data_IF_426700979289
#
_entry.id   IF_426700979289
#
_cell.length_a   1.000
_cell.length_b   1.000
_cell.length_c   1.000
_cell.angle_alpha   90.00
_cell.angle_beta   90.00
_cell.angle_gamma   90.00
#
_symmetry.space_group_name_H-M   'P 1'
#
loop_
_entity.id
_entity.type
_entity.pdbx_description
1 polymer ?
#
# COMPACT_ATOMS: atom_id res chain seq x y z
N UNK A 1 -12.18 15.54 -23.22
CA UNK A 1 -11.97 14.32 -22.78
C UNK A 1 -10.66 13.80 -21.79
N UNK A 2 -9.77 14.17 -22.96
CA UNK A 2 -8.53 13.68 -22.56
C UNK A 2 -7.88 14.36 -21.31
N UNK A 3 -8.21 15.78 -21.19
CA UNK A 3 -7.69 16.80 -20.34
C UNK A 3 -8.87 15.82 -18.87
N UNK A 4 -9.53 16.16 -19.06
CA UNK A 4 -10.69 15.06 -17.88
C UNK A 4 -10.04 14.14 -17.57
N UNK A 5 -9.61 13.14 -18.77
CA UNK A 5 -8.77 11.44 -17.55
C UNK A 5 -7.42 12.23 -17.12
N UNK A 6 -6.78 13.10 -17.49
CA UNK A 6 -5.25 13.45 -17.06
C UNK A 6 -5.29 13.69 -15.72
N UNK A 7 -6.38 14.89 -15.84
CA UNK A 7 -6.41 15.56 -14.19
C UNK A 7 -7.51 14.50 -13.37
N UNK A 8 -7.92 13.60 -13.47
CA UNK A 8 -8.19 12.10 -12.64
C UNK A 8 -7.20 11.47 -12.37
N UNK A 9 -6.48 11.24 -13.32
CA UNK A 9 -5.54 10.68 -13.55
C UNK A 9 -4.44 10.80 -12.21
N UNK A 10 -4.52 12.58 -12.52
CA UNK A 10 -3.35 13.38 -11.73
C UNK A 10 -3.95 13.29 -10.15
N UNK A 11 -5.13 13.57 -9.98
CA UNK A 11 -5.85 13.77 -8.15
C UNK A 11 -5.55 12.26 -7.92
N UNK A 12 -5.71 10.99 -8.34
CA UNK A 12 -5.95 9.26 -8.05
C UNK A 12 -4.35 9.29 -7.55
N UNK A 13 -3.34 9.92 -8.30
CA UNK A 13 -1.75 9.43 -7.70
C UNK A 13 -1.66 10.58 -6.43
N UNK A 14 -1.98 11.64 -6.51
CA UNK A 14 -2.02 12.55 -5.56
C UNK A 14 -2.74 12.77 -4.40
N UNK A 15 -3.75 12.07 -4.31
CA UNK A 15 -4.42 11.28 -3.19
C UNK A 15 -3.95 10.13 -3.13
N UNK A 16 -3.05 9.05 -3.34
CA UNK A 16 -2.98 7.78 -3.43
C UNK A 16 -1.57 7.73 -2.21
N UNK A 17 -1.80 6.65 -1.81
CA UNK A 17 -0.66 5.85 -0.70
C UNK A 17 0.18 5.40 -1.84
N UNK A 18 1.15 4.97 -0.96
CA UNK A 18 2.19 3.64 -1.58
C UNK A 18 1.43 2.47 -2.14
N UNK A 19 0.32 1.95 -1.75
CA UNK A 19 -0.14 0.59 -2.25
C UNK A 19 -0.55 1.00 -3.79
N UNK A 20 -0.93 2.47 -4.28
CA UNK A 20 -1.47 2.67 -5.49
C UNK A 20 -0.48 2.95 -6.57
N UNK A 21 0.45 3.29 -5.87
CA UNK A 21 2.09 3.73 -6.45
C UNK A 21 2.59 2.38 -6.90
N UNK A 22 2.39 1.48 -5.80
CA UNK A 22 2.92 -0.09 -6.10
C UNK A 22 2.51 -0.57 -7.21
N UNK A 23 1.16 -0.74 -7.48
CA UNK A 23 -0.01 -1.40 -8.62
C UNK A 23 0.52 -0.44 -9.99
N UNK A 24 0.70 0.81 -9.92
CA UNK A 24 0.68 1.47 -10.98
C UNK A 24 2.26 0.91 -11.67
N UNK A 25 3.02 1.20 -11.18
CA UNK A 25 4.47 0.85 -11.31
C UNK A 25 4.69 -0.92 -11.96
N UNK A 26 4.17 -1.52 -11.19
CA UNK A 26 3.75 -3.15 -11.98
C UNK A 26 3.17 -2.93 -12.83
N UNK A 27 2.05 -2.54 -13.37
CA UNK A 27 1.24 -2.30 -14.43
C UNK A 27 1.91 -1.40 -15.51
N UNK A 28 2.97 -0.55 -15.44
CA UNK A 28 3.14 0.07 -16.13
C UNK A 28 4.34 -0.28 -16.78
N UNK A 29 5.29 -1.24 -15.91
CA UNK A 29 6.35 -2.34 -16.57
C UNK A 29 5.76 -3.54 -16.94
N UNK A 30 4.60 -4.17 -16.65
CA UNK A 30 4.15 -5.04 -17.63
C UNK A 30 3.77 -4.35 -19.04
N UNK A 31 3.59 -3.32 -19.22
CA UNK A 31 2.81 -3.17 -20.29
C UNK A 31 3.88 -2.89 -21.36
N UNK A 32 4.75 -2.02 -21.02
CA UNK A 32 5.99 -1.63 -21.35
C UNK A 32 6.75 -3.08 -22.25
N UNK A 33 6.96 -4.29 -21.08
CA UNK A 33 7.74 -5.44 -21.44
C UNK A 33 6.68 -6.31 -22.55
N UNK A 34 5.31 -6.19 -22.58
CA UNK A 34 4.54 -7.16 -23.01
C UNK A 34 4.71 -6.19 -24.62
N UNK A 35 4.48 -4.75 -24.88
CA UNK A 35 4.64 -3.63 -25.83
C UNK A 35 5.77 -3.88 -26.87
N UNK A 36 6.72 -3.77 -25.78
CA UNK A 36 8.14 -4.35 -26.77
C UNK A 36 8.32 -5.90 -27.22
N UNK A 37 7.64 -6.46 -26.58
CA UNK A 37 7.80 -7.93 -26.98
C UNK A 37 6.46 -8.27 -28.37
N UNK A 38 5.51 -7.31 -28.16
CA UNK A 38 4.74 -7.63 -29.58
C UNK A 38 5.83 -6.85 -30.63
N UNK A 39 5.86 -5.76 -30.66
CA UNK A 39 6.46 -4.84 -31.18
C UNK A 39 8.16 -6.12 -31.81
N UNK A 40 8.72 -6.63 -31.02
CA UNK A 40 9.83 -7.41 -32.03
C UNK A 40 9.27 -8.67 -32.82
N UNK A 41 7.77 -9.17 -32.06
CA UNK A 41 7.34 -10.21 -32.65
C UNK A 41 6.46 -9.41 -34.02
N UNK A 42 6.07 -8.45 -34.07
CA UNK A 42 6.15 -8.24 -35.66
C UNK A 42 6.87 -7.38 -36.54
N UNK A 43 7.70 -6.85 -36.20
CA UNK A 43 8.84 -6.76 -36.59
C UNK A 43 10.09 -7.27 -37.43
N UNK A 44 10.30 -8.26 -36.27
CA UNK A 44 11.12 -9.52 -36.72
C UNK A 44 12.55 -8.58 -36.05
N UNK A 45 12.37 -7.12 -35.27
CA UNK A 45 14.00 -6.45 -34.86
C UNK A 45 14.29 -7.00 -33.88
N UNK A 46 15.23 -7.44 -33.09
CA UNK A 46 15.30 -8.14 -31.69
C UNK A 46 15.51 -6.32 -30.89
N UNK A 47 14.90 -5.83 -30.45
CA UNK A 47 14.69 -4.99 -29.07
C UNK A 47 15.55 -5.79 -27.84
N UNK A 48 16.12 -4.67 -27.22
CA UNK A 48 16.92 -5.45 -26.22
C UNK A 48 16.52 -5.72 -25.05
N UNK A 49 16.38 -6.92 -24.81
CA UNK A 49 15.04 -8.01 -23.62
C UNK A 49 15.06 -7.48 -22.22
N UNK A 50 15.16 -6.26 -22.04
CA UNK A 50 14.53 -5.69 -20.82
C UNK A 50 14.18 -6.65 -19.71
N UNK A 51 12.96 -7.36 -19.95
CA UNK A 51 12.73 -8.08 -18.79
C UNK A 51 13.53 -9.05 -18.73
N UNK A 52 14.32 -9.90 -19.49
CA UNK A 52 15.68 -10.81 -19.17
C UNK A 52 16.32 -10.06 -17.85
N UNK A 53 17.21 -8.24 -18.40
CA UNK A 53 17.53 -7.29 -17.57
C UNK A 53 16.93 -7.06 -16.49
N UNK A 54 15.77 -7.44 -16.22
CA UNK A 54 15.22 -7.32 -14.95
C UNK A 54 14.51 -8.10 -14.15
N UNK A 55 14.72 -9.31 -14.24
CA UNK A 55 14.64 -10.75 -13.43
C UNK A 55 15.97 -11.10 -13.04
N UNK A 56 15.50 -12.27 -12.10
CA UNK A 56 16.64 -12.53 -11.26
C UNK A 56 17.22 -13.79 -11.92
N UNK A 57 18.45 -14.16 -11.88
CA UNK A 57 18.90 -15.53 -12.02
C UNK A 57 19.08 -16.32 -11.59
N UNK A 58 18.83 -17.76 -11.75
CA UNK A 58 19.46 -18.72 -10.48
C UNK A 58 20.64 -18.95 -10.35
N UNK A 59 21.65 -18.41 -11.56
CA UNK A 59 23.03 -18.63 -11.43
C UNK A 59 23.50 -17.62 -10.28
N UNK A 60 24.27 -17.75 -9.78
CA UNK A 60 25.34 -16.60 -9.04
C UNK A 60 26.12 -16.03 -9.31
N UNK A 61 26.59 -16.59 -10.63
CA UNK A 61 27.58 -15.80 -11.27
C UNK A 61 27.22 -14.80 -12.45
N UNK A 62 25.96 -15.14 -12.78
CA UNK A 62 24.87 -14.10 -13.69
C UNK A 62 24.52 -13.26 -12.54
N UNK A 63 24.10 -13.77 -11.37
CA UNK A 63 23.52 -12.68 -10.37
C UNK A 63 24.41 -11.52 -10.00
N UNK A 64 25.93 -11.71 -10.21
CA UNK A 64 26.57 -11.13 -9.56
C UNK A 64 27.09 -9.93 -10.29
N UNK A 65 26.56 -10.35 -11.83
CA UNK A 65 26.80 -8.77 -12.87
C UNK A 65 25.89 -8.43 -13.40
N UNK A 66 24.59 -9.10 -12.53
CA UNK A 66 23.25 -8.09 -12.37
C UNK A 66 22.50 -8.01 -11.55
N UNK A 67 23.61 -7.68 -9.93
CA UNK A 67 22.63 -7.53 -8.72
C UNK A 67 21.55 -6.86 -8.53
N UNK A 68 21.47 -5.63 -9.12
CA UNK A 68 19.97 -5.15 -9.06
C UNK A 68 18.71 -6.00 -9.42
N UNK A 69 18.90 -7.30 -10.06
CA UNK A 69 17.85 -7.85 -10.23
C UNK A 69 17.01 -8.87 -8.88
N UNK A 70 17.65 -8.91 -8.11
CA UNK A 70 17.10 -9.01 -6.81
C UNK A 70 16.12 -8.18 -5.79
N UNK A 71 16.03 -7.23 -6.70
CA UNK A 71 15.21 -5.76 -6.46
C UNK A 71 14.26 -5.25 -7.91
N UNK A 72 14.51 -6.03 -8.90
CA UNK A 72 13.94 -5.33 -9.92
C UNK A 72 13.03 -6.75 -10.44
N UNK A 73 13.12 -7.87 -10.06
CA UNK A 73 12.42 -8.87 -10.09
C UNK A 73 11.04 -9.12 -9.59
N UNK A 74 10.90 -8.06 -8.95
CA UNK A 74 9.34 -8.17 -8.13
C UNK A 74 8.58 -7.41 -8.90
N UNK A 75 8.92 -6.48 -9.67
CA UNK A 75 8.33 -5.45 -10.45
C UNK A 75 8.03 -6.49 -11.87
N UNK A 76 8.76 -6.83 -12.38
CA UNK A 76 8.31 -7.52 -13.50
C UNK A 76 7.78 -8.76 -13.99
N UNK A 77 6.97 -8.65 -14.74
CA UNK A 77 6.25 -9.48 -14.86
C UNK A 77 5.75 -9.67 -16.50
N UNK A 78 5.23 -11.30 -17.35
CA UNK A 78 5.09 -11.76 -18.52
C UNK A 78 3.94 -12.12 -18.83
N UNK A 79 2.80 -12.90 -17.67
CA UNK A 79 1.59 -13.25 -18.20
C UNK A 79 0.33 -12.65 -17.61
N UNK A 80 -0.50 -12.29 -18.02
CA UNK A 80 -1.44 -11.06 -18.34
C UNK A 80 -1.97 -11.74 -16.22
N UNK A 81 -2.75 -13.11 -16.23
CA UNK A 81 -3.52 -13.46 -15.57
C UNK A 81 -2.31 -13.27 -14.13
N UNK A 82 -0.92 -13.45 -14.22
CA UNK A 82 -0.10 -13.27 -13.24
C UNK A 82 -0.38 -11.88 -12.48
N UNK A 83 0.00 -10.59 -13.36
CA UNK A 83 0.03 -9.99 -13.14
C UNK A 83 -1.59 -9.75 -12.20
N UNK A 84 -2.55 -9.79 -13.00
CA UNK A 84 -3.80 -9.82 -12.45
C UNK A 84 -3.81 -10.04 -10.84
N UNK A 85 -3.60 -11.67 -10.70
CA UNK A 85 -3.93 -12.04 -9.42
C UNK A 85 -3.03 -11.39 -8.30
N UNK A 86 -1.60 -10.72 -8.98
CA UNK A 86 -0.68 -10.25 -8.13
C UNK A 86 -0.98 -9.09 -7.53
N UNK A 87 -1.90 -8.38 -8.54
CA UNK A 87 -2.47 -6.90 -8.16
C UNK A 87 -3.61 -6.98 -7.54
N UNK A 88 -4.51 -7.54 -7.49
CA UNK A 88 -5.58 -8.14 -6.58
C UNK A 88 -5.20 -8.57 -5.37
N UNK A 89 -4.73 -9.30 -5.19
CA UNK A 89 -3.61 -9.69 -4.11
C UNK A 89 -3.25 -8.61 -2.94
N UNK A 90 -2.34 -7.79 -3.87
CA UNK A 90 -1.84 -6.73 -3.32
C UNK A 90 -2.19 -5.41 -3.34
N UNK A 91 -3.34 -5.33 -3.42
CA UNK A 91 -4.89 -4.18 -3.34
C UNK A 91 -5.51 -4.82 -2.16
N UNK A 92 -5.92 -6.04 -1.87
CA UNK A 92 -6.94 -6.68 -1.04
C UNK A 92 -6.12 -7.01 0.58
N UNK A 93 -4.63 -7.32 0.38
CA UNK A 93 -4.03 -7.97 1.29
C UNK A 93 -3.71 -6.59 1.73
N UNK A 94 -3.31 -5.47 0.66
CA UNK A 94 -2.53 -4.15 1.20
C UNK A 94 -3.53 -3.24 1.91
N UNK A 95 -4.88 -3.34 1.42
CA UNK A 95 -5.96 -2.63 2.56
C UNK A 95 -6.02 -3.07 4.13
N UNK A 96 -6.03 -4.46 3.62
CA UNK A 96 -5.97 -4.89 5.57
C UNK A 96 -5.09 -4.58 6.02
N UNK A 97 -4.10 -4.42 5.44
CA UNK A 97 -2.71 -4.36 6.40
C UNK A 97 -2.39 -2.99 6.57
N UNK A 98 -3.21 -1.78 5.59
CA UNK A 98 -3.19 -0.24 6.04
C UNK A 98 -4.44 0.07 6.79
N UNK A 99 -5.19 -0.84 7.22
CA UNK A 99 -6.31 -0.50 8.61
C UNK A 99 -5.37 -0.56 9.98
N UNK A 100 -4.04 -1.42 10.06
CA UNK A 100 -3.46 -1.03 11.19
C UNK A 100 -2.23 -0.66 11.42
N UNK A 101 -1.53 -0.35 9.70
CA UNK A 101 0.05 0.09 9.74
C UNK A 101 0.14 0.92 8.84
N UNK A 102 0.69 1.80 8.22
CA UNK A 102 1.22 2.50 7.71
C UNK A 102 1.83 2.72 6.43
N UNK A 103 1.62 3.70 5.30
CA UNK A 103 1.91 3.22 3.93
C UNK A 103 4.01 2.57 3.81
N UNK A 104 4.79 3.29 5.26
CA UNK A 104 5.68 3.06 5.03
C UNK A 104 5.92 1.02 5.77
N UNK A 105 5.25 1.11 6.54
CA UNK A 105 5.20 -0.44 6.84
C UNK A 105 5.28 -1.54 5.56
N UNK A 106 3.91 -0.94 4.62
CA UNK A 106 3.51 -1.46 3.36
C UNK A 106 4.72 -1.39 2.26
N UNK A 107 5.55 -0.38 2.05
CA UNK A 107 6.58 -0.37 1.06
C UNK A 107 7.20 -1.52 1.69
N UNK A 108 7.99 -1.12 3.00
CA UNK A 108 8.91 -1.68 3.73
C UNK A 108 8.96 -3.60 3.31
N UNK A 109 7.52 -3.86 3.89
CA UNK A 109 7.13 -5.22 3.61
C UNK A 109 7.64 -5.97 1.91
N UNK A 110 6.52 -4.98 1.15
CA UNK A 110 6.73 -5.25 -0.23
C UNK A 110 8.03 -5.32 -0.78
N UNK A 111 9.05 -4.19 -0.17
CA UNK A 111 10.64 -4.60 -0.69
C UNK A 111 11.02 -5.17 -0.30
N UNK A 112 11.27 -5.59 0.98
CA UNK A 112 11.91 -6.89 2.14
C UNK A 112 11.52 -8.02 1.59
N UNK A 113 9.90 -8.03 1.73
CA UNK A 113 9.60 -9.15 1.71
C UNK A 113 10.04 -10.17 0.01
N UNK A 114 10.10 -9.26 -1.12
CA UNK A 114 10.44 -9.17 -2.48
C UNK A 114 12.38 -9.89 -2.39
N UNK A 115 13.04 -9.01 -1.65
CA UNK A 115 14.28 -9.11 -1.03
C UNK A 115 14.34 -10.85 -0.89
N UNK A 116 13.87 -11.02 0.74
CA UNK A 116 14.06 -12.29 0.83
C UNK A 116 13.80 -13.31 0.00
N UNK A 117 12.34 -13.57 -0.94
CA UNK A 117 11.91 -14.14 -1.56
C UNK A 117 12.92 -14.55 -2.73
N UNK A 118 13.77 -13.21 -3.15
CA UNK A 118 15.35 -13.92 -4.08
C UNK A 118 16.51 -14.22 -3.48
N UNK A 119 15.87 -13.89 -2.35
CA UNK A 119 17.59 -14.53 -1.62
C UNK A 119 17.08 -16.07 -1.15
N UNK A 120 16.07 -16.63 -0.93
CA UNK A 120 15.87 -18.05 -0.95
C UNK A 120 15.54 -18.65 -2.25
N UNK A 121 15.04 -17.99 -3.18
CA UNK A 121 15.76 -18.78 -4.93
C UNK A 121 17.12 -18.69 -5.09
N UNK A 122 18.10 -17.61 -4.63
CA UNK A 122 19.21 -18.15 -5.24
C UNK A 122 19.79 -19.06 -4.02
N UNK A 123 19.37 -19.10 -2.74
CA UNK A 123 20.14 -20.22 -2.03
C UNK A 123 19.49 -21.35 -2.39
N UNK A 124 18.34 -21.51 -2.40
CA UNK A 124 17.92 -22.55 -2.86
C UNK A 124 18.54 -23.53 -4.58
N UNK A 125 18.68 -22.57 -5.35
CA UNK A 125 19.32 -23.29 -6.24
C UNK A 125 20.63 -23.47 -6.54
N UNK A 126 21.26 -22.77 -5.69
CA UNK A 126 22.80 -22.98 -5.42
C UNK A 126 23.38 -23.81 -4.13
N UNK A 127 22.39 -24.47 -3.76
CA UNK A 127 22.94 -25.13 -2.21
C UNK A 127 22.14 -26.58 -2.33
N UNK A 128 21.22 -26.56 -3.20
CA UNK A 128 20.51 -27.89 -2.97
C UNK A 128 20.51 -29.03 -4.79
N UNK A 129 21.31 -30.22 -4.47
CA UNK A 129 21.77 -30.94 -5.67
C UNK A 129 20.55 -30.65 -6.65
N UNK A 130 19.49 -31.18 -6.24
CA UNK A 130 18.02 -30.93 -7.05
C UNK A 130 18.30 -30.09 -7.88
N UNK A 131 18.62 -28.48 -7.86
CA UNK A 131 18.54 -27.50 -8.21
C UNK A 131 20.10 -26.89 -9.81
N UNK A 132 20.89 -28.02 -8.85
CA UNK A 132 22.50 -27.87 -9.63
C UNK A 132 22.50 -27.66 -11.04
N UNK A 133 22.91 -27.17 -11.62
CA UNK A 133 22.58 -26.84 -13.26
C UNK A 133 21.52 -26.25 -14.04
N UNK A 134 21.07 -25.81 -13.21
CA UNK A 134 19.63 -25.42 -13.79
C UNK A 134 19.43 -24.05 -13.83
N UNK A 135 19.32 -23.62 -15.29
CA UNK A 135 19.57 -22.15 -15.38
C UNK A 135 17.97 -21.83 -15.33
N UNK A 136 17.33 -21.06 -14.59
CA UNK A 136 16.53 -20.21 -14.15
C UNK A 136 16.44 -19.26 -13.95
N UNK A 137 14.92 -18.38 -14.14
CA UNK A 137 14.81 -16.78 -14.03
C UNK A 137 13.53 -17.01 -13.14
N UNK A 138 13.65 -15.94 -12.21
CA UNK A 138 12.64 -15.49 -11.40
C UNK A 138 12.14 -14.36 -11.77
N UNK A 139 10.50 -13.75 -11.55
CA UNK A 139 10.20 -12.45 -12.02
C UNK A 139 8.78 -12.91 -11.24
N UNK A 140 8.42 -11.80 -10.93
CA UNK A 140 6.82 -11.35 -10.55
C UNK A 140 6.32 -11.12 -8.68
N UNK A 141 5.55 -10.34 -8.47
CA UNK A 141 6.05 -9.46 -7.13
C UNK A 141 4.91 -10.34 -6.24
N UNK A 142 4.91 -11.57 -6.45
CA UNK A 142 4.04 -12.76 -5.67
C UNK A 142 4.88 -13.07 -4.28
N UNK A 143 6.06 -13.13 -3.82
CA UNK A 143 6.78 -12.80 -2.66
C UNK A 143 6.53 -11.79 -2.25
N UNK A 144 6.59 -10.34 -2.77
CA UNK A 144 6.26 -9.28 -1.98
C UNK A 144 4.75 -9.18 -1.08
N UNK A 145 3.84 -9.67 -2.30
CA UNK A 145 2.39 -9.89 -2.14
C UNK A 145 2.24 -10.65 -0.53
N UNK A 146 3.07 -11.85 -0.85
CA UNK A 146 2.62 -12.99 0.51
C UNK A 146 3.46 -12.66 1.63
N UNK A 147 4.32 -11.73 1.82
CA UNK A 147 4.86 -11.26 2.76
C UNK A 147 4.41 -10.00 3.33
N UNK A 148 3.15 -9.37 2.38
CA UNK A 148 2.17 -8.45 3.22
C UNK A 148 0.90 -9.20 3.60
N UNK A 149 0.62 -10.12 3.02
CA UNK A 149 -0.71 -11.01 3.35
C UNK A 149 0.02 -11.75 4.92
N UNK A 150 0.67 -12.25 5.01
CA UNK A 150 1.34 -13.08 6.05
C UNK A 150 1.88 -11.92 6.97
N UNK A 151 1.95 -10.84 7.42
CA UNK A 151 2.32 -10.23 7.85
C UNK A 151 0.57 -9.49 8.41
N UNK A 152 -0.20 -9.00 7.75
CA UNK A 152 -1.81 -8.74 7.70
C UNK A 152 -2.39 -9.73 8.35
N UNK A 153 -2.16 -10.95 8.35
CA UNK A 153 -2.43 -12.38 8.50
C UNK A 153 -2.24 -12.49 10.26
N UNK A 154 -0.86 -12.55 10.89
CA UNK A 154 -0.66 -12.33 12.21
C UNK A 154 -0.98 -10.82 12.56
N UNK A 155 -0.94 -9.66 11.90
CA UNK A 155 -1.58 -8.93 12.40
C UNK A 155 -3.18 -8.39 13.09
N UNK A 156 -3.90 -9.25 12.17
CA UNK A 156 -5.43 -9.13 12.21
C UNK A 156 -5.81 -10.15 11.54
N UNK A 157 -5.68 -11.62 12.54
CA UNK A 157 -5.89 -13.55 11.76
C UNK A 157 -7.48 -13.50 11.68
N UNK A 158 -8.39 -12.83 12.57
CA UNK A 158 -9.57 -12.95 12.75
C UNK A 158 -10.63 -12.14 11.94
N UNK A 159 -9.91 -11.28 10.71
CA UNK A 159 -10.50 -10.47 9.72
C UNK A 159 -10.96 -11.24 8.50
N UNK A 160 -12.42 -11.16 8.13
CA UNK A 160 -12.69 -11.99 7.42
C UNK A 160 -12.83 -10.98 6.12
N UNK A 161 -12.07 -11.91 5.35
CA UNK A 161 -12.28 -11.60 3.85
C UNK A 161 -13.69 -12.43 2.88
N UNK A 162 -14.39 -11.52 2.06
CA UNK A 162 -15.28 -11.68 1.16
C UNK A 162 -14.43 -12.42 -0.33
N UNK A 163 -14.36 -13.70 -0.05
CA UNK A 163 -14.23 -14.62 -1.56
C UNK A 163 -14.90 -14.39 -2.46
N UNK A 164 -14.65 -14.36 -3.60
CA UNK A 164 -15.56 -14.69 -4.42
C UNK A 164 -15.61 -16.09 -4.56
N UNK A 165 -17.00 -16.56 -4.47
CA UNK A 165 -17.36 -18.50 -4.52
C UNK A 165 -17.75 -19.06 -3.57
N UNK A 166 -16.54 -18.69 -2.31
CA UNK A 166 -16.25 -19.05 -1.22
C UNK A 166 -16.91 -18.51 0.11
N UNK A 167 -17.14 -17.39 0.14
CA UNK A 167 -17.77 -16.45 0.96
C UNK A 167 -16.86 -15.92 1.80
N UNK A 168 -17.33 -15.62 3.37
CA UNK A 168 -16.31 -14.74 4.40
C UNK A 168 -15.07 -16.16 4.55
N UNK A 169 -14.28 -16.07 4.52
CA UNK A 169 -12.93 -17.00 5.07
C UNK A 169 -11.81 -15.94 5.68
N UNK A 170 -11.23 -16.16 7.02
CA UNK A 170 -10.52 -15.39 8.37
C UNK A 170 -9.37 -15.56 7.55
N UNK A 171 -8.83 -14.60 8.00
CA UNK A 171 -7.09 -14.29 6.79
C UNK A 171 -6.38 -15.00 7.05
N UNK A 172 -6.02 -15.74 8.54
CA UNK A 172 -5.34 -16.81 9.29
C UNK A 172 -5.67 -18.21 7.78
N UNK A 173 -6.31 -18.48 7.65
CA UNK A 173 -6.78 -19.85 6.73
C UNK A 173 -6.10 -19.57 5.21
N UNK A 174 -6.41 -18.14 4.94
CA UNK A 174 -6.01 -17.91 3.56
C UNK A 174 -4.43 -18.30 3.82
N UNK A 175 -3.43 -17.30 4.92
CA UNK A 175 -2.12 -17.54 5.29
C UNK A 175 -1.87 -18.89 5.14
N UNK A 176 -2.29 -19.84 5.87
CA UNK A 176 -1.99 -21.44 6.03
C UNK A 176 -2.37 -22.02 4.67
N UNK A 177 -3.65 -21.85 3.90
CA UNK A 177 -3.08 -22.55 2.57
C UNK A 177 -2.32 -21.97 1.48
N UNK A 178 -1.58 -20.56 1.60
CA UNK A 178 -0.92 -20.35 0.92
C UNK A 178 0.55 -20.61 1.45
N UNK A 179 0.54 -21.30 2.29
CA UNK A 179 2.20 -22.06 2.98
C UNK A 179 2.11 -23.15 2.53
N UNK A 180 0.66 -23.85 2.77
CA UNK A 180 0.42 -25.44 2.01
C UNK A 180 0.99 -25.24 0.26
N UNK A 181 0.33 -24.67 0.08
CA UNK A 181 0.48 -24.34 -1.87
C UNK A 181 2.13 -24.47 -2.34
N UNK A 182 2.64 -23.12 -1.71
CA UNK A 182 3.85 -22.78 -1.84
C UNK A 182 4.67 -24.49 -1.62
N UNK A 183 4.71 -24.99 -0.69
CA UNK A 183 5.13 -26.31 -0.21
C UNK A 183 4.88 -27.51 -1.17
N UNK A 184 3.85 -27.78 -1.42
CA UNK A 184 3.73 -28.26 -2.42
C UNK A 184 4.28 -28.34 -4.02
N UNK A 185 3.98 -26.91 -4.55
CA UNK A 185 3.94 -26.59 -5.42
C UNK A 185 5.37 -26.21 -5.79
N UNK A 186 6.58 -26.55 -4.88
CA UNK A 186 7.94 -26.58 -4.97
C UNK A 186 8.35 -28.14 -6.13
N UNK A 187 7.46 -29.05 -6.05
CA UNK A 187 7.82 -30.37 -6.82
C UNK A 187 6.94 -30.13 -8.13
N UNK A 188 6.44 -29.33 -8.15
CA UNK A 188 5.98 -28.43 -9.57
C UNK A 188 7.19 -27.78 -11.28
N UNK A 189 6.38 -27.45 -11.99
CA UNK A 189 6.47 -26.45 -12.87
C UNK A 189 7.36 -25.20 -12.66
N UNK A 190 6.91 -24.43 -11.96
CA UNK A 190 7.62 -23.11 -10.98
C UNK A 190 8.06 -24.02 -9.73
N UNK A 191 8.79 -24.17 -9.30
CA UNK A 191 9.70 -24.56 -8.01
C UNK A 191 10.46 -23.47 -7.76
N UNK A 192 10.66 -22.82 -8.47
CA UNK A 192 11.92 -21.28 -7.85
C UNK A 192 10.53 -20.11 -7.67
N UNK A 193 9.55 -19.94 -8.18
CA UNK A 193 8.21 -19.31 -8.02
C UNK A 193 7.50 -19.61 -5.98
N UNK A 194 7.55 -20.51 -6.22
CA UNK A 194 7.13 -21.41 -5.03
C UNK A 194 8.13 -21.39 -3.89
N UNK A 195 9.75 -21.19 -4.20
CA UNK A 195 10.44 -21.52 -2.77
C UNK A 195 10.72 -20.12 -2.93
N UNK A 196 9.91 -18.98 -3.76
CA UNK A 196 10.43 -17.37 -3.45
C UNK A 196 9.25 -17.19 -2.34
N UNK A 197 7.80 -17.48 -2.49
CA UNK A 197 6.87 -17.38 -2.20
C UNK A 197 7.59 -17.75 -0.23
N UNK A 198 7.88 -18.61 -0.55
CA UNK A 198 8.55 -19.19 0.96
C UNK A 198 9.02 -17.94 1.70
N UNK A 199 10.00 -17.80 1.07
CA UNK A 199 11.27 -17.06 1.35
C UNK A 199 10.07 -14.77 1.49
N UNK A 200 9.24 -14.91 0.67
CA UNK A 200 8.12 -13.90 1.36
C UNK A 200 7.38 -13.84 2.27
N UNK A 201 6.80 -15.25 2.49
CA UNK A 201 5.65 -15.62 3.83
C UNK A 201 6.90 -15.53 5.05
N UNK A 202 8.01 -15.90 5.03
CA UNK A 202 8.87 -16.24 5.95
C UNK A 202 9.14 -14.73 6.51
N UNK A 203 9.56 -13.29 5.29
CA UNK A 203 9.79 -12.07 6.20
C UNK A 203 8.53 -11.45 6.50
N UNK A 204 7.19 -11.85 5.98
CA UNK A 204 5.95 -11.11 6.22
C UNK A 204 5.72 -11.51 8.03
N UNK A 205 6.20 -12.95 7.94
CA UNK A 205 5.34 -13.62 9.28
C UNK A 205 6.71 -13.01 10.50
N UNK A 206 7.98 -13.01 10.12
CA UNK A 206 9.23 -12.25 11.21
C UNK A 206 8.78 -10.53 11.17
N UNK A 207 8.31 -10.23 9.95
CA UNK A 207 7.70 -8.81 10.49
C UNK A 207 7.30 -8.81 11.83
N UNK A 208 5.60 -9.21 11.36
CA UNK A 208 4.18 -9.69 11.95
C UNK A 208 4.89 -9.85 13.86
N UNK A 209 5.84 -11.03 13.65
CA UNK A 209 6.01 -11.27 15.25
C UNK A 209 6.84 -10.38 15.88
N UNK A 210 7.67 -9.22 14.72
CA UNK A 210 8.23 -8.36 15.69
C UNK A 210 7.51 -7.04 16.11
N UNK A 211 6.16 -6.80 15.55
CA UNK A 211 5.38 -5.90 15.98
C UNK A 211 4.53 -6.52 17.18
N UNK A 212 4.39 -7.62 17.40
CA UNK A 212 3.44 -8.15 18.59
C UNK A 212 4.30 -7.83 19.69
N UNK A 213 5.78 -8.04 19.57
CA UNK A 213 6.47 -8.00 20.31
C UNK A 213 6.82 -6.63 20.82
N UNK A 214 6.17 -5.53 19.73
CA UNK A 214 6.06 -4.50 20.20
C UNK A 214 7.53 -3.63 19.42
N UNK A 215 8.50 -4.59 19.02
CA UNK A 215 9.76 -3.59 18.23
C UNK A 215 8.99 -3.25 16.51
N UNK A 216 8.60 -1.74 16.08
CA UNK A 216 9.17 -1.96 15.01
C UNK A 216 10.37 -1.56 14.13
N UNK A 217 10.85 -2.75 13.41
CA UNK A 217 12.27 -2.93 12.80
C UNK A 217 11.98 -1.59 11.45
N UNK A 218 10.64 -1.33 11.04
CA UNK A 218 10.75 -0.19 9.55
C UNK A 218 11.75 0.73 10.26
N UNK A 219 11.52 1.68 11.56
CA UNK A 219 11.96 2.71 11.98
C UNK A 219 13.76 2.89 11.80
N UNK A 220 14.34 1.54 11.76
CA UNK A 220 15.85 1.54 11.57
C UNK A 220 16.36 1.44 9.68
N UNK A 221 15.22 1.92 9.11
CA UNK A 221 15.36 2.64 7.75
C UNK A 221 15.41 3.94 7.22
N UNK A 222 14.90 4.52 8.44
CA UNK A 222 14.46 5.86 8.28
C UNK A 222 15.10 6.55 7.24
N UNK A 223 16.28 6.55 7.14
CA UNK A 223 17.54 8.05 6.77
C UNK A 223 17.18 8.59 4.98
N UNK A 224 15.97 7.70 4.62
CA UNK A 224 15.62 7.79 3.07
C UNK A 224 14.63 7.98 2.86
N UNK A 225 13.59 8.16 4.21
CA UNK A 225 12.16 8.95 3.78
C UNK A 225 11.40 9.66 5.00
N UNK A 226 12.34 10.03 5.32
CA UNK A 226 11.85 11.34 6.36
C UNK A 226 11.43 12.41 5.93
N UNK A 227 10.61 12.77 4.74
CA UNK A 227 9.51 13.78 4.31
C UNK A 227 8.72 13.65 5.62
N UNK A 228 8.89 14.85 6.69
CA UNK A 228 7.97 14.87 7.88
C UNK A 228 6.46 15.09 6.97
N UNK A 229 5.57 13.94 7.07
CA UNK A 229 4.31 14.43 6.65
C UNK A 229 3.54 15.52 7.69
N UNK A 230 3.98 16.51 7.61
CA UNK A 230 3.57 18.28 7.25
C UNK A 230 1.93 18.08 7.86
N UNK A 231 0.76 16.92 7.11
CA UNK A 231 0.03 16.45 7.29
C UNK A 231 -0.89 16.12 8.60
N UNK A 232 -0.11 15.14 9.95
CA UNK A 232 -0.51 15.05 11.01
C UNK A 232 -0.76 16.67 11.81
N UNK A 233 0.50 17.33 11.55
CA UNK A 233 0.45 18.91 12.35
C UNK A 233 -1.09 19.46 11.74
N UNK A 234 -0.90 19.74 10.29
CA UNK A 234 -1.68 20.32 9.38
C UNK A 234 -3.42 19.74 10.17
N UNK A 235 -3.61 18.54 10.36
CA UNK A 235 -5.12 17.58 10.90
C UNK A 235 -4.97 18.20 12.44
N UNK A 236 -3.87 18.43 13.01
CA UNK A 236 -3.95 19.02 14.63
C UNK A 236 -4.37 20.12 14.61
N UNK A 237 -3.76 21.33 13.86
CA UNK A 237 -4.05 22.87 13.96
C UNK A 237 -5.89 23.04 12.67
N UNK A 238 -5.85 21.83 12.02
CA UNK A 238 -7.03 22.22 11.36
C UNK A 238 -8.88 21.64 12.41
N UNK A 239 -8.27 20.52 13.18
CA UNK A 239 -8.81 20.15 14.20
C UNK A 239 -9.71 21.07 15.55
N UNK A 240 -8.24 21.44 16.17
CA UNK A 240 -8.03 22.52 16.92
C UNK A 240 -9.35 23.74 16.44
N UNK A 241 -8.77 24.55 15.21
CA UNK A 241 -9.22 25.49 14.83
C UNK A 241 -10.67 25.17 14.37
N UNK A 242 -11.38 24.07 14.09
CA UNK A 242 -12.91 24.37 14.11
C UNK A 242 -13.21 23.20 15.06
N UNK A 243 -12.40 23.37 15.96
CA UNK A 243 -13.17 22.84 17.63
C UNK A 243 -13.26 24.17 17.79
N UNK A 244 -12.74 25.18 17.92
CA UNK A 244 -12.76 26.26 18.34
C UNK A 244 -13.48 27.17 17.93
N UNK A 245 -13.59 27.26 16.37
CA UNK A 245 -14.65 28.09 15.86
C UNK A 245 -16.01 27.55 16.05
N UNK A 246 -16.10 26.23 16.24
CA UNK A 246 -17.67 25.56 16.77
C UNK A 246 -17.88 26.05 18.08
N UNK A 247 -16.95 25.72 19.17
CA UNK A 247 -16.94 26.90 20.26
C UNK A 247 -17.70 28.59 20.43
N UNK A 248 -16.72 29.13 19.54
CA UNK A 248 -17.27 30.46 19.71
C UNK A 248 -18.70 30.67 18.92
N UNK A 249 -19.19 30.11 17.35
CA UNK A 249 -20.26 29.64 17.30
C UNK A 249 -21.57 29.68 18.72
N UNK A 250 -21.30 28.14 18.89
CA UNK A 250 -22.37 28.17 20.01
C UNK A 250 -22.40 29.38 21.47
N UNK A 251 -21.77 30.05 21.53
CA UNK A 251 -20.99 31.38 22.27
C UNK A 251 -21.98 32.28 21.86
N UNK A 252 -21.58 32.40 20.62
CA UNK A 252 -22.19 33.77 19.87
C UNK A 252 -24.19 32.93 19.87
N UNK A 253 -24.40 32.47 19.60
CA UNK A 253 -25.78 31.66 19.61
C UNK A 253 -26.25 31.75 21.01
N UNK A 254 -26.08 31.56 21.98
CA UNK A 254 -26.43 31.36 23.07
C UNK A 254 -26.39 32.78 23.61
N UNK A 255 -25.47 33.82 23.29
CA UNK A 255 -25.90 34.83 23.38
C UNK A 255 -26.83 35.87 23.00
N UNK A 256 -26.86 35.56 21.28
CA UNK A 256 -28.02 36.09 20.78
C UNK A 256 -29.48 35.86 21.18
N UNK A 257 -29.17 34.36 21.55
CA UNK A 257 -30.63 34.05 22.35
C UNK A 257 -31.45 35.05 23.73
N UNK A 258 -30.08 35.04 24.72
CA UNK A 258 -30.19 35.94 25.53
C UNK A 258 -30.54 37.00 24.82
N UNK A 259 -30.04 38.30 24.58
CA UNK A 259 -30.25 39.06 23.87
C UNK A 259 -32.07 39.27 23.17
N UNK A 260 -32.79 38.03 22.63
CA UNK A 260 -33.53 38.37 22.05
C UNK A 260 -34.64 37.69 22.87
N UNK A 261 -34.44 37.01 24.06
CA UNK A 261 -35.38 36.69 25.39
C UNK A 261 -35.55 38.03 25.61
N UNK A 262 -34.75 38.88 25.97
CA UNK A 262 -34.81 40.16 26.66
C UNK A 262 -35.77 41.06 26.14
N UNK A 263 -35.30 41.07 24.31
CA UNK A 263 -36.16 41.84 23.38
C UNK A 263 -37.76 41.46 23.70
N UNK A 264 -38.02 39.85 23.58
CA UNK A 264 -39.41 39.74 24.31
C UNK A 264 -40.25 39.51 25.10
N UNK A 265 -39.47 39.75 26.19
CA UNK A 265 -39.96 40.00 27.66
C UNK A 265 -39.88 41.78 27.84
N UNK A 266 -39.42 42.13 27.73
CA UNK A 266 -39.25 44.00 28.05
C UNK A 266 -39.51 44.90 26.89
N UNK A 267 -39.57 44.10 25.42
CA UNK A 267 -39.28 45.13 24.50
C UNK A 267 -38.07 45.55 23.86
N UNK A 268 -38.10 46.03 22.82
CA UNK A 268 -36.34 46.27 21.98
C UNK A 268 -35.89 47.38 22.59
N UNK A 269 -36.50 48.74 23.28
CA UNK A 269 -36.15 49.85 24.10
C UNK A 269 -35.70 49.42 25.23
N UNK A 270 -35.65 48.19 25.46
CA UNK A 270 -34.80 47.92 27.18
C UNK A 270 -33.48 47.52 26.64
N UNK A 271 -33.29 47.42 25.83
CA UNK A 271 -31.84 47.11 25.44
C UNK A 271 -30.75 48.85 25.66
N UNK A 272 -29.79 48.42 25.99
CA UNK A 272 -28.67 49.60 26.15
C UNK A 272 -28.30 49.45 24.90
N UNK A 273 -27.65 50.47 25.36
CA UNK A 273 -26.77 50.97 23.55
C UNK A 273 -25.92 49.61 23.42
N UNK A 274 -24.82 49.24 23.93
CA UNK A 274 -23.93 48.33 23.82
C UNK A 274 -24.96 47.04 23.42
N UNK A 275 -25.84 46.62 24.49
CA UNK A 275 -26.33 45.37 23.82
C UNK A 275 -27.19 45.44 21.94
N UNK A 276 -27.61 46.39 21.74
CA UNK A 276 -28.08 46.67 20.45
C UNK A 276 -26.90 46.93 19.63
N UNK A 277 -25.82 47.38 19.24
CA UNK A 277 -24.46 47.30 18.64
C UNK A 277 -23.88 45.54 18.75
N UNK A 278 -24.14 45.11 19.95
CA UNK A 278 -23.92 43.60 20.21
C UNK A 278 -24.72 43.00 19.22
N UNK A 279 -26.16 42.82 19.20
CA UNK A 279 -26.60 42.19 18.94
C UNK A 279 -26.57 42.93 17.39
N UNK A 280 -26.38 43.51 17.00
CA UNK A 280 -26.22 43.67 15.18
C UNK A 280 -24.76 42.95 15.26
N UNK A 281 -23.96 42.93 15.64
CA UNK A 281 -22.82 42.53 15.21
C UNK A 281 -22.83 40.90 15.19
N UNK A 282 -23.39 40.19 16.29
CA UNK A 282 -23.97 38.96 16.58
C UNK A 282 -24.75 38.60 14.76
N UNK A 283 -25.54 39.56 15.04
CA UNK A 283 -26.81 39.02 13.53
C UNK A 283 -25.66 38.81 12.23
N UNK A 284 -24.85 40.14 12.29
CA UNK A 284 -23.82 39.73 10.63
C UNK A 284 -22.79 38.53 10.75
N UNK A 285 -22.84 38.26 11.96
CA UNK A 285 -21.63 37.19 12.24
C UNK A 285 -21.97 35.63 11.91
N UNK A 286 -23.37 35.59 12.52
CA UNK A 286 -24.29 34.70 12.25
C UNK A 286 -25.10 34.66 10.72
N UNK A 287 -25.17 35.63 10.13
CA UNK A 287 -25.27 35.07 8.54
C UNK A 287 -24.31 34.93 7.60
N UNK A 288 -23.22 35.06 7.93
CA UNK A 288 -21.87 34.85 7.17
C UNK A 288 -21.68 32.73 7.10
#
# INVERSE_FOLDING_TARGET
MVATIIDSVKRFFRKGGVLKWLIAINVALFLIISLLGIFTKLTGIDIFPIGYFLSLPSEIAVFLYRPWTIATYMFTQYNFLHILFNMLCLYWFGQVLLLTLSDRHLLWLYIVGGVFGGVFYLLIYNLLPTFSGVAATLCGSSASVLAIMSAAALRSPDYEMNLLLIGAVKLKWIAVVAIVMAVIGIGGNNSGGEIAHLGGLFAGMLFGMTLRSGKDITKFSIGFFNKKNNVAKTRKINASRTATAMTNHRDDMARLDELLDKIKQSGYKSLTRKERDELEALSKRLQK
#
